data_IF_863834103484
#
_entry.id   IF_863834103484
#
_cell.length_a   1.000
_cell.length_b   1.000
_cell.length_c   1.000
_cell.angle_alpha   90.00
_cell.angle_beta   90.00
_cell.angle_gamma   90.00
#
_symmetry.space_group_name_H-M   'P 1'
#
loop_
_entity.id
_entity.type
_entity.pdbx_description
1 polymer ?
#
# COMPACT_ATOMS: atom_id res chain seq x y z
N UNK A 1 7.09 -12.94 -1.85
CA UNK A 1 5.19 -12.79 -1.72
C UNK A 1 4.87 -11.69 -0.83
N UNK A 2 3.95 -11.73 -0.75
CA UNK A 2 2.93 -10.25 -0.46
C UNK A 2 2.77 -10.34 0.81
N UNK A 3 3.47 -9.46 1.67
CA UNK A 3 2.94 -9.33 3.10
C UNK A 3 2.07 -8.40 3.61
N UNK A 4 1.99 -7.26 2.82
CA UNK A 4 1.14 -6.12 3.37
C UNK A 4 0.48 -5.22 2.07
N UNK A 5 -0.88 -4.74 2.33
CA UNK A 5 -1.25 -4.16 1.47
C UNK A 5 -1.98 -2.32 2.03
N UNK A 6 -1.54 -1.65 2.27
CA UNK A 6 -1.90 -0.36 2.88
C UNK A 6 -2.86 0.27 1.77
N UNK A 7 -3.93 0.87 2.09
CA UNK A 7 -4.73 2.12 1.58
C UNK A 7 -4.69 3.57 2.77
N UNK A 8 -3.75 4.28 2.18
CA UNK A 8 -4.26 5.41 2.49
C UNK A 8 -4.26 6.98 1.75
N UNK A 9 -4.71 7.82 2.57
CA UNK A 9 -5.53 9.15 1.94
C UNK A 9 -4.03 9.77 1.81
N UNK A 10 -3.77 10.21 0.83
CA UNK A 10 -2.48 10.79 0.22
C UNK A 10 -2.07 12.27 0.94
N UNK A 11 -3.44 12.94 1.28
CA UNK A 11 -2.85 14.45 1.92
C UNK A 11 -3.00 14.25 3.39
N UNK A 12 -3.25 13.42 3.97
CA UNK A 12 -3.14 13.47 5.33
C UNK A 12 -2.31 12.10 5.97
N UNK A 13 -1.97 11.13 4.95
CA UNK A 13 -1.40 9.85 5.79
C UNK A 13 -2.38 9.04 6.39
N UNK A 14 -3.27 9.25 6.80
CA UNK A 14 -3.93 8.06 7.72
C UNK A 14 -4.57 7.26 6.89
N UNK A 15 -4.40 6.00 7.55
CA UNK A 15 -4.72 4.82 7.20
C UNK A 15 -5.84 4.33 6.85
N UNK A 16 -6.47 3.90 5.75
CA UNK A 16 -7.72 3.92 5.02
C UNK A 16 -8.39 2.47 5.02
N UNK A 17 -7.25 1.46 4.88
CA UNK A 17 -7.16 0.13 5.31
C UNK A 17 -5.88 -0.56 5.07
N UNK A 18 -5.76 -1.80 6.19
CA UNK A 18 -4.72 -2.62 5.64
C UNK A 18 -5.31 -4.16 5.80
N UNK A 19 -4.41 -4.42 4.94
CA UNK A 19 -4.81 -5.86 4.33
C UNK A 19 -3.88 -6.69 4.17
N UNK A 20 -3.30 -7.74 5.42
CA UNK A 20 -2.24 -8.55 5.75
C UNK A 20 -2.66 -10.15 5.07
N UNK A 21 -1.54 -10.33 4.88
CA UNK A 21 -1.48 -11.91 3.91
C UNK A 21 -1.67 -12.92 5.45
N UNK A 22 -1.98 -14.06 5.54
CA UNK A 22 -1.72 -15.39 6.94
C UNK A 22 -0.28 -15.22 7.08
N UNK A 23 0.83 -15.59 6.23
CA UNK A 23 1.53 -15.58 6.61
C UNK A 23 2.85 -14.26 7.00
N UNK A 24 2.54 -13.26 7.17
CA UNK A 24 3.13 -12.18 7.12
C UNK A 24 3.64 -11.95 8.50
N UNK A 25 4.94 -12.16 8.56
CA UNK A 25 5.97 -11.73 9.61
C UNK A 25 6.25 -10.38 10.34
N UNK A 26 5.87 -9.53 9.35
CA UNK A 26 6.10 -8.34 10.08
C UNK A 26 5.13 -7.47 11.10
N UNK A 27 5.55 -7.25 12.48
CA UNK A 27 4.60 -7.27 13.10
C UNK A 27 3.15 -5.96 13.09
N UNK A 28 2.11 -6.08 13.45
CA UNK A 28 1.34 -4.84 13.52
C UNK A 28 1.58 -3.74 14.24
N UNK A 29 2.45 -3.81 15.45
CA UNK A 29 2.82 -2.47 15.94
C UNK A 29 3.96 -1.87 15.28
N UNK A 30 4.51 -2.53 14.06
CA UNK A 30 5.31 -1.57 13.52
C UNK A 30 4.35 -0.46 12.09
N UNK A 31 3.42 -0.71 11.93
CA UNK A 31 2.65 -0.02 10.87
C UNK A 31 2.49 1.36 10.92
N UNK A 32 2.45 1.69 12.47
CA UNK A 32 2.34 3.27 12.65
C UNK A 32 3.71 4.09 12.45
N UNK A 33 4.86 2.95 12.61
CA UNK A 33 6.26 3.34 12.67
C UNK A 33 6.39 3.95 11.08
N UNK A 34 5.95 2.49 10.28
CA UNK A 34 6.21 3.09 8.54
C UNK A 34 4.90 4.09 8.27
N UNK A 35 3.84 4.16 8.50
CA UNK A 35 3.13 4.84 8.01
C UNK A 35 3.88 6.42 8.56
N UNK A 36 4.27 6.55 9.39
CA UNK A 36 5.20 7.86 9.92
C UNK A 36 6.19 8.54 8.95
N UNK A 37 7.28 7.47 8.61
CA UNK A 37 8.49 7.11 7.94
C UNK A 37 8.18 7.35 5.84
N UNK A 38 6.60 7.32 6.08
CA UNK A 38 6.45 7.54 4.58
C UNK A 38 6.36 8.64 4.19
N UNK A 39 5.40 9.28 5.64
CA UNK A 39 4.85 10.81 5.37
C UNK A 39 5.86 11.60 5.66
N UNK A 40 7.41 11.19 6.07
CA UNK A 40 8.38 11.94 6.05
C UNK A 40 9.10 11.71 4.85
N UNK A 41 9.38 10.86 4.47
CA UNK A 41 9.52 10.85 3.12
C UNK A 41 9.02 11.49 1.89
N UNK A 42 7.98 11.81 1.99
CA UNK A 42 7.16 11.91 1.23
C UNK A 42 7.17 13.82 1.35
N UNK A 43 7.24 14.37 2.62
CA UNK A 43 7.43 15.23 2.58
C UNK A 43 8.75 15.79 1.89
N UNK A 44 10.10 15.08 2.54
CA UNK A 44 11.35 15.62 2.45
C UNK A 44 11.46 15.84 0.27
N UNK A 45 10.48 15.01 -0.38
CA UNK A 45 10.51 14.59 -1.32
C UNK A 45 10.07 15.96 -2.15
N UNK A 46 9.20 16.52 -1.03
CA UNK A 46 8.76 17.70 -1.84
C UNK A 46 8.97 19.25 -1.78
N UNK A 47 9.63 18.84 -0.77
CA UNK A 47 10.58 19.61 -0.42
C UNK A 47 11.76 19.65 -1.16
N UNK A 48 12.41 18.99 -1.36
CA UNK A 48 13.65 19.02 -2.68
C UNK A 48 13.23 19.04 -3.90
N UNK A 49 12.07 19.16 -4.29
CA UNK A 49 11.57 18.90 -5.78
C UNK A 49 12.03 17.83 -6.57
N UNK A 50 12.07 16.78 -5.79
CA UNK A 50 12.88 15.35 -5.95
C UNK A 50 11.90 14.66 -6.94
N UNK A 51 10.84 14.63 -7.12
CA UNK A 51 9.25 13.56 -7.45
C UNK A 51 8.94 13.30 -6.71
N UNK A 52 8.22 12.29 -7.02
CA UNK A 52 7.78 11.19 -5.77
C UNK A 52 8.00 10.18 -5.63
N UNK A 53 7.70 9.65 -4.69
CA UNK A 53 8.54 8.17 -4.27
C UNK A 53 7.69 6.94 -4.61
N UNK A 54 8.04 6.41 -5.38
CA UNK A 54 7.40 5.17 -5.98
C UNK A 54 7.82 3.86 -5.66
N UNK A 55 8.69 4.06 -4.99
CA UNK A 55 9.43 2.36 -4.59
C UNK A 55 10.80 2.71 -3.71
N UNK A 56 11.05 1.76 -2.42
CA UNK A 56 11.77 2.04 -1.78
C UNK A 56 12.03 0.65 -1.71
N UNK A 57 13.67 0.03 -1.69
CA UNK A 57 14.11 -1.37 -1.51
C UNK A 57 15.05 -1.29 -0.58
N UNK A 58 14.64 -2.78 -0.16
CA UNK A 58 16.08 -3.10 1.19
C UNK A 58 16.47 -4.45 0.59
N UNK A 59 17.84 -4.21 1.19
CA UNK A 59 18.81 -6.20 0.91
C UNK A 59 18.76 -6.76 2.21
N UNK A 60 18.99 -8.12 2.18
CA UNK A 60 19.27 -8.93 3.10
C UNK A 60 18.42 -9.56 3.24
N UNK A 61 18.83 -10.61 3.92
CA UNK A 61 17.78 -12.03 4.33
C UNK A 61 16.53 -11.96 4.84
N UNK A 62 16.06 -10.28 5.39
CA UNK A 62 14.83 -9.53 5.05
C UNK A 62 14.73 -8.57 4.07
N UNK A 63 15.35 -8.36 2.98
CA UNK A 63 15.32 -7.64 2.29
C UNK A 63 13.43 -7.65 1.50
N UNK A 64 12.77 -6.45 1.15
CA UNK A 64 11.46 -6.17 1.04
C UNK A 64 11.66 -5.17 0.02
N UNK A 65 10.48 -4.94 -0.58
CA UNK A 65 10.25 -3.73 -1.56
C UNK A 65 8.91 -3.55 -1.25
N UNK A 66 9.02 -1.96 -0.73
CA UNK A 66 7.80 -1.17 -0.63
C UNK A 66 7.52 -0.42 -2.19
N UNK A 67 5.89 -1.05 -2.45
CA UNK A 67 5.97 -0.42 -4.18
C UNK A 67 4.75 0.76 -3.99
N UNK A 68 5.15 1.71 -4.26
CA UNK A 68 3.94 2.63 -3.85
C UNK A 68 2.91 3.32 -4.65
N UNK A 69 1.65 3.78 -4.76
CA UNK A 69 1.19 3.57 -6.10
C UNK A 69 0.26 4.78 -5.51
N UNK A 70 0.65 6.54 -5.94
CA UNK A 70 -0.05 7.39 -5.91
C UNK A 70 -1.31 7.59 -6.72
N UNK A 71 -2.38 7.89 -6.10
CA UNK A 71 -3.36 7.89 -7.18
C UNK A 71 -3.96 9.98 -6.05
N UNK A 72 -4.63 10.58 -6.87
CA UNK A 72 -5.15 11.70 -6.26
C UNK A 72 -6.13 11.50 -4.82
N UNK A 73 -6.62 10.53 -4.88
CA UNK A 73 -7.66 10.00 -3.56
C UNK A 73 -7.28 8.62 -2.92
N UNK A 74 -6.37 8.16 -3.56
CA UNK A 74 -5.95 7.23 -2.50
C UNK A 74 -4.27 6.84 -2.79
N UNK A 75 -3.44 6.14 -1.92
CA UNK A 75 -2.03 5.87 -2.10
C UNK A 75 -2.22 4.13 -1.77
N UNK A 76 -2.03 3.71 -3.05
CA UNK A 76 -2.07 1.94 -2.76
C UNK A 76 -0.07 1.66 -2.25
N UNK A 77 0.02 0.94 -1.05
CA UNK A 77 1.15 0.87 -0.46
C UNK A 77 1.34 -0.68 -0.69
N UNK A 78 1.67 -1.34 -1.11
CA UNK A 78 2.34 -3.03 -1.32
C UNK A 78 3.65 -3.04 -0.51
N UNK A 79 3.94 -4.07 0.61
CA UNK A 79 5.17 -4.60 0.87
C UNK A 79 5.13 -5.50 0.71
N UNK A 80 6.39 -6.60 -0.55
CA UNK A 80 6.93 -7.49 -0.65
C UNK A 80 7.81 -8.20 -0.80
N UNK A 81 7.96 -8.96 -0.65
CA UNK A 81 9.54 -9.53 -0.72
C UNK A 81 10.64 -9.41 -1.90
N UNK A 82 11.53 -8.72 -1.40
CA UNK A 82 12.48 -8.51 -2.16
C UNK A 82 12.96 -9.05 -3.80
N UNK A 83 13.21 -10.68 -3.38
CA UNK A 83 12.85 -11.24 -5.03
C UNK A 83 11.69 -11.11 -6.02
N UNK A 84 10.41 -10.59 -4.95
CA UNK A 84 9.09 -10.91 -6.08
C UNK A 84 9.21 -9.70 -7.42
N UNK A 85 8.92 -10.12 -8.28
CA UNK A 85 8.57 -9.20 -9.75
C UNK A 85 7.92 -7.86 -9.34
N UNK A 86 8.45 -6.65 -9.36
CA UNK A 86 7.99 -5.08 -8.73
C UNK A 86 6.73 -4.78 -10.14
N UNK A 87 7.12 -5.25 -10.91
CA UNK A 87 6.43 -4.62 -12.13
C UNK A 87 4.72 -5.51 -12.03
N UNK A 88 5.01 -6.65 -11.48
CA UNK A 88 3.59 -7.29 -11.57
C UNK A 88 3.17 -7.14 -10.27
N UNK A 89 3.66 -6.56 -9.23
CA UNK A 89 2.86 -6.01 -8.15
C UNK A 89 2.46 -4.74 -8.18
N UNK A 90 3.14 -3.71 -9.29
CA UNK A 90 2.70 -2.51 -9.55
C UNK A 90 1.53 -2.48 -10.35
N UNK A 91 1.68 -3.20 -11.38
CA UNK A 91 0.01 -3.44 -12.02
C UNK A 91 -0.95 -3.61 -10.67
N UNK A 92 -0.84 -5.00 -10.31
CA UNK A 92 -2.11 -5.16 -9.41
C UNK A 92 -2.18 -4.05 -8.37
N UNK A 93 -1.40 -2.95 -7.64
CA UNK A 93 -1.28 -2.15 -6.79
C UNK A 93 -2.47 -1.01 -7.46
N UNK A 94 -1.95 -1.12 -9.07
CA UNK A 94 -2.98 -0.27 -9.93
C UNK A 94 -4.26 -0.29 -10.10
N UNK A 95 -4.37 -1.82 -10.26
CA UNK A 95 -6.09 -2.17 -10.50
C UNK A 95 -7.03 -2.04 -9.06
N UNK A 96 -6.11 -2.53 -7.61
CA UNK A 96 -6.26 -2.36 -6.15
C UNK A 96 -7.03 -0.69 -6.40
N UNK A 97 -6.27 0.21 -6.62
CA UNK A 97 -6.21 1.76 -6.58
C UNK A 97 -7.63 1.94 -7.28
N UNK A 98 -8.12 1.53 -8.94
CA UNK A 98 -8.68 1.41 -9.82
C UNK A 98 -10.24 1.30 -8.86
N UNK A 99 -10.08 -0.25 -8.19
CA UNK A 99 -11.45 -0.78 -7.59
C UNK A 99 -11.70 -0.16 -6.17
N UNK A 100 -11.12 0.63 -5.71
CA UNK A 100 -11.39 1.56 -4.15
C UNK A 100 -11.91 2.39 -5.15
N UNK A 101 -11.43 3.35 -5.63
CA UNK A 101 -11.50 4.40 -6.51
C UNK A 101 -13.39 4.54 -7.16
N UNK A 102 -13.61 2.98 -7.59
CA UNK A 102 -14.84 2.57 -8.36
C UNK A 102 -15.61 2.59 -7.08
N UNK A 103 -15.83 1.83 -5.77
CA UNK A 103 -16.57 1.21 -5.38
C UNK A 103 -16.62 2.90 -4.19
N UNK A 104 -15.65 3.36 -3.53
CA UNK A 104 -15.90 4.86 -2.86
C UNK A 104 -15.90 6.12 -3.27
N UNK A 105 -15.83 5.79 -4.54
CA UNK A 105 -15.65 7.53 -5.37
C UNK A 105 -14.85 8.25 -5.05
N UNK A 106 -14.56 9.94 -4.92
CA UNK A 106 -13.41 10.46 -4.78
C UNK A 106 -13.92 11.43 -3.96
N UNK A 107 -14.80 11.08 -3.13
CA UNK A 107 -15.27 12.49 -2.18
C UNK A 107 -15.91 11.62 -0.91
N UNK A 108 -14.85 10.80 -0.39
CA UNK A 108 -14.61 10.28 1.14
C UNK A 108 -14.48 10.80 2.20
N UNK A 109 -15.36 10.45 3.22
CA UNK A 109 -14.33 10.99 4.98
C UNK A 109 -13.52 10.41 4.89
N UNK A 110 -12.30 10.51 4.94
CA UNK A 110 -10.69 9.82 5.65
C UNK A 110 -10.54 9.05 7.20
N UNK A 111 -11.50 10.06 7.96
CA UNK A 111 -11.51 9.28 9.11
C UNK A 111 -12.83 8.32 9.54
N UNK A 112 -13.53 8.36 8.26
CA UNK A 112 -14.39 7.00 8.48
C UNK A 112 -14.18 5.79 8.10
N UNK A 113 -13.16 5.41 8.49
CA UNK A 113 -12.21 4.17 8.50
C UNK A 113 -12.89 2.76 8.29
N UNK A 114 -14.09 2.72 9.16
CA UNK A 114 -14.93 1.46 9.27
C UNK A 114 -15.84 1.49 7.82
N UNK A 115 -15.58 2.09 7.15
CA UNK A 115 -16.71 1.83 5.86
C UNK A 115 -15.65 1.47 4.37
N UNK A 116 -14.52 1.60 5.22
CA UNK A 116 -13.23 0.64 4.29
C UNK A 116 -13.19 -0.71 4.85
N UNK A 117 -13.75 -1.08 5.56
CA UNK A 117 -13.35 -2.50 6.01
C UNK A 117 -14.08 -3.56 5.02
N UNK A 118 -15.08 -3.47 4.36
CA UNK A 118 -15.79 -4.05 3.42
C UNK A 118 -14.99 -4.36 1.97
N UNK A 119 -13.89 -3.26 1.98
CA UNK A 119 -13.16 -3.53 0.75
C UNK A 119 -11.70 -5.03 0.71
N UNK A 120 -11.70 -5.11 2.00
CA UNK A 120 -11.06 -6.44 2.35
C UNK A 120 -11.23 -7.63 1.50
N UNK A 121 -12.93 -7.86 1.04
CA UNK A 121 -12.82 -9.25 0.55
C UNK A 121 -12.49 -8.87 -0.80
N UNK A 122 -12.41 -7.92 -1.12
CA UNK A 122 -12.18 -7.26 -2.54
C UNK A 122 -10.17 -7.53 -2.88
N UNK A 123 -9.45 -6.95 -2.09
CA UNK A 123 -8.64 -7.12 -1.82
C UNK A 123 -8.43 -8.88 -1.83
N UNK A 124 -8.90 -9.55 -1.32
CA UNK A 124 -8.51 -10.89 -1.42
C UNK A 124 -8.76 -11.63 -2.47
N UNK A 125 -9.69 -11.58 -3.43
CA UNK A 125 -9.89 -11.81 -4.43
C UNK A 125 -9.00 -11.50 -5.59
N UNK A 126 -8.52 -10.04 -5.43
CA UNK A 126 -7.68 -9.45 -6.29
C UNK A 126 -6.43 -10.42 -6.21
N UNK A 127 -6.04 -10.57 -4.58
CA UNK A 127 -4.76 -11.19 -5.17
C UNK A 127 -5.19 -12.45 -4.66
N UNK A 128 -5.93 -13.70 -5.07
CA UNK A 128 -5.92 -14.77 -4.77
C UNK A 128 -5.95 -14.88 -6.48
N UNK A 129 -5.82 -13.85 -7.89
CA UNK A 129 -4.85 -14.22 -9.06
C UNK A 129 -3.84 -14.61 -9.22
N UNK A 130 -3.15 -14.60 -8.66
CA UNK A 130 -1.80 -15.31 -8.75
C UNK A 130 -0.91 -15.76 -7.82
N UNK A 131 0.00 -16.95 -8.23
CA UNK A 131 0.68 -18.04 -7.83
C UNK A 131 1.34 -17.32 -6.65
N UNK A 132 2.09 -15.82 -6.74
CA UNK A 132 2.87 -15.22 -5.65
C UNK A 132 2.05 -14.75 -4.34
N UNK A 133 0.80 -15.26 -4.39
CA UNK A 133 -0.29 -14.34 -2.99
C UNK A 133 -0.09 -15.72 -2.18
N UNK A 134 0.16 -17.02 -2.03
CA UNK A 134 0.08 -17.94 -1.13
C UNK A 134 1.40 -18.23 -0.66
#
# INVERSE_FOLDING_TARGET
>A
MLDIILLQHPGSGIKLLEYRQDHTKISSVHADIFSGFMSAIQNISTELDIGTLILISTEGSKGHNCIIIPKTYVNVILLVDNEDPIDLWREQGHLIAEKFLQEFGNNYHPNDVTVFKSFSSTIKELCSTHEYCE
#
